data_IF_932593530813
#
_entry.id   IF_932593530813
#
_cell.length_a   1.000
_cell.length_b   1.000
_cell.length_c   1.000
_cell.angle_alpha   90.00
_cell.angle_beta   90.00
_cell.angle_gamma   90.00
#
_symmetry.space_group_name_H-M   'P 1'
#
loop_
_entity.id
_entity.type
_entity.pdbx_description
1 polymer ?
#
# COMPACT_ATOMS: atom_id res chain seq x y z
N UNK A 1 22.23 1.80 15.62
CA UNK A 1 22.73 0.55 14.34
C UNK A 1 22.22 0.40 13.48
N UNK A 2 21.89 0.82 12.35
CA UNK A 2 21.39 0.50 11.17
C UNK A 2 21.76 -0.83 11.13
N UNK A 3 20.09 -1.68 10.62
CA UNK A 3 20.21 -2.83 10.52
C UNK A 3 20.34 -3.05 9.20
N UNK A 4 21.32 -4.38 7.92
CA UNK A 4 21.66 -4.22 7.22
C UNK A 4 19.91 -4.72 5.93
N UNK A 5 19.11 -4.97 6.79
CA UNK A 5 17.96 -5.50 6.28
C UNK A 5 17.04 -4.59 6.31
N UNK A 6 16.79 -3.31 6.43
CA UNK A 6 16.35 -1.85 6.05
C UNK A 6 16.00 -1.32 4.70
N UNK A 7 14.75 -1.33 4.68
CA UNK A 7 14.41 -1.34 3.19
C UNK A 7 14.75 0.15 3.05
N UNK A 8 15.78 0.26 2.16
CA UNK A 8 16.70 1.76 1.81
C UNK A 8 15.27 2.80 0.86
N UNK A 9 15.14 3.94 1.31
CA UNK A 9 14.00 4.67 0.68
C UNK A 9 14.22 4.54 -1.01
N UNK A 10 15.33 4.81 -1.80
CA UNK A 10 15.76 4.65 -3.18
C UNK A 10 15.38 2.99 -3.35
N UNK A 11 15.33 2.24 -2.82
CA UNK A 11 14.55 0.53 -3.21
C UNK A 11 13.17 1.24 -3.49
N UNK A 12 12.37 1.29 -2.30
CA UNK A 12 11.45 1.87 -1.90
C UNK A 12 10.73 2.60 -3.29
N UNK A 13 11.19 3.43 -3.74
CA UNK A 13 10.99 4.70 -4.56
C UNK A 13 10.84 3.83 -6.38
N UNK A 14 11.33 2.64 -6.05
CA UNK A 14 12.03 1.75 -7.41
C UNK A 14 10.54 0.49 -7.38
N UNK A 15 10.41 0.50 -6.41
CA UNK A 15 8.97 -0.56 -6.32
C UNK A 15 8.76 0.29 -6.44
N UNK A 16 7.53 1.84 -6.15
CA UNK A 16 6.70 2.45 -6.49
C UNK A 16 6.64 2.83 -7.97
N UNK A 17 7.45 2.83 -8.49
CA UNK A 17 7.93 3.18 -10.14
C UNK A 17 7.18 2.33 -10.41
N UNK A 18 7.93 1.23 -9.98
CA UNK A 18 7.69 -0.27 -10.84
C UNK A 18 5.52 -0.42 -10.70
N UNK A 19 5.27 -0.16 -9.84
CA UNK A 19 4.07 -0.95 -9.07
C UNK A 19 3.11 0.12 -9.97
N UNK A 20 3.54 1.40 -10.02
CA UNK A 20 2.74 2.50 -10.52
C UNK A 20 2.71 2.36 -12.26
N UNK A 21 3.74 1.85 -12.66
CA UNK A 21 3.77 1.50 -14.41
C UNK A 21 2.78 0.10 -14.84
N UNK A 22 3.42 -0.86 -13.57
CA UNK A 22 1.89 -1.89 -14.14
C UNK A 22 0.19 -1.40 -13.69
N UNK A 23 0.03 -0.77 -12.75
CA UNK A 23 -1.24 -0.47 -12.98
C UNK A 23 -1.92 0.61 -14.18
N UNK A 24 -0.74 1.20 -14.55
CA UNK A 24 -0.87 2.00 -15.67
C UNK A 24 -1.71 1.26 -16.77
N UNK A 25 -0.79 0.02 -17.24
CA UNK A 25 -0.90 -1.27 -18.12
C UNK A 25 -1.99 -1.92 -17.69
N UNK A 26 -2.76 -2.11 -16.32
CA UNK A 26 -3.06 -3.73 -15.97
C UNK A 26 -4.62 -2.95 -15.43
N UNK A 27 -4.83 -1.80 -15.35
CA UNK A 27 -5.91 -1.53 -14.20
C UNK A 27 -5.79 0.36 -14.64
N UNK A 28 -5.78 0.63 -15.87
CA UNK A 28 -5.55 2.64 -16.38
C UNK A 28 -6.37 3.07 -15.41
N UNK A 29 -7.64 2.67 -15.23
CA UNK A 29 -8.32 3.52 -14.60
C UNK A 29 -8.75 3.81 -13.54
N UNK A 30 -7.62 3.11 -12.55
CA UNK A 30 -7.83 3.26 -10.80
C UNK A 30 -6.95 3.83 -10.72
N UNK A 31 -6.65 5.06 -9.22
CA UNK A 31 -6.18 6.34 -8.66
C UNK A 31 -5.06 5.49 -8.05
N UNK A 32 -5.18 4.54 -7.75
CA UNK A 32 -4.12 3.84 -7.05
C UNK A 32 -4.14 2.01 -6.38
N UNK A 33 -3.41 1.62 -5.88
CA UNK A 33 -4.10 0.41 -5.30
C UNK A 33 -3.83 0.37 -4.03
N UNK A 34 -4.90 -0.49 -2.98
CA UNK A 34 -4.85 -0.75 -1.48
C UNK A 34 -4.45 -2.25 -0.99
N UNK A 35 -3.43 -1.88 -0.07
CA UNK A 35 -2.83 -3.61 -0.15
C UNK A 35 -2.66 -3.70 1.45
N UNK A 36 -3.23 -5.12 1.47
CA UNK A 36 -3.60 -5.33 3.30
C UNK A 36 -2.77 -6.77 3.36
N UNK A 37 -2.39 -7.48 2.59
CA UNK A 37 -1.56 -8.57 2.44
C UNK A 37 -0.06 -8.53 3.21
N UNK A 38 0.20 -8.78 4.10
CA UNK A 38 1.61 -8.08 4.97
C UNK A 38 2.84 -8.61 4.09
N UNK A 39 2.59 -9.20 3.35
CA UNK A 39 4.25 -9.25 1.71
C UNK A 39 4.06 -8.13 0.83
N UNK A 40 2.58 -7.19 1.05
CA UNK A 40 2.40 -6.85 0.29
C UNK A 40 2.94 -5.04 0.82
N UNK A 41 2.90 -5.44 2.30
CA UNK A 41 2.91 -4.04 3.27
C UNK A 41 4.25 -3.94 2.83
N UNK A 42 5.05 -5.07 3.49
CA UNK A 42 6.44 -5.02 3.22
C UNK A 42 7.25 -4.85 2.54
N UNK A 43 6.32 -5.17 0.88
CA UNK A 43 7.15 -5.03 -0.05
C UNK A 43 7.11 -3.77 -0.42
N UNK A 44 6.47 -2.95 0.00
CA UNK A 44 6.13 -1.55 -0.21
C UNK A 44 6.46 -0.49 0.95
N UNK A 45 6.52 -0.72 2.05
CA UNK A 45 6.53 0.16 3.50
C UNK A 45 7.94 -0.30 4.01
N UNK A 46 8.70 -1.72 3.60
CA UNK A 46 9.87 -2.08 4.50
C UNK A 46 9.41 -2.46 5.76
N UNK A 47 8.19 -2.47 6.29
CA UNK A 47 7.71 -3.28 7.96
C UNK A 47 6.88 -3.92 7.25
N UNK A 48 6.69 -4.79 8.52
CA UNK A 48 5.59 -6.08 8.39
C UNK A 48 4.42 -5.51 10.12
N UNK A 49 3.26 -5.46 8.94
CA UNK A 49 2.53 -4.67 9.90
C UNK A 49 0.89 -5.04 9.85
N UNK A 50 -0.54 -4.53 11.00
CA UNK A 50 -1.43 -4.95 10.73
C UNK A 50 -2.26 -3.69 10.04
N UNK A 51 -2.58 -3.44 9.10
CA UNK A 51 -3.65 -2.69 8.32
C UNK A 51 -3.46 -2.61 6.97
N UNK A 52 -2.77 -1.29 6.47
CA UNK A 52 -3.46 -1.01 5.02
C UNK A 52 -1.97 -0.14 4.43
N UNK A 53 -1.41 -0.16 2.83
CA UNK A 53 -1.16 0.86 2.56
C UNK A 53 -1.61 1.33 0.94
N UNK A 54 -2.28 2.38 1.03
CA UNK A 54 -2.75 3.13 -0.05
C UNK A 54 -1.17 3.49 -1.10
N UNK A 55 -1.16 3.16 -2.04
CA UNK A 55 -0.36 4.06 -2.90
C UNK A 55 -0.89 4.46 -4.14
N UNK A 56 -1.39 5.54 -3.98
CA UNK A 56 -1.65 6.06 -5.14
C UNK A 56 -1.14 6.12 -6.63
N UNK A 57 -1.24 6.45 -7.45
CA UNK A 57 -0.75 6.65 -9.10
C UNK A 57 -0.16 7.55 -8.84
N UNK A 58 -0.16 9.13 -8.32
CA UNK A 58 0.60 9.70 -7.91
C UNK A 58 0.35 10.79 -6.87
N UNK A 59 1.44 10.94 -5.72
CA UNK A 59 1.41 11.21 -4.53
C UNK A 59 2.08 10.81 -3.55
N UNK A 60 2.20 10.62 -2.32
CA UNK A 60 2.78 10.06 -1.37
C UNK A 60 1.91 8.74 -0.82
N UNK A 61 2.64 8.17 -0.67
CA UNK A 61 2.07 6.54 -0.10
C UNK A 61 1.71 7.12 1.30
N UNK A 62 0.25 5.96 2.07
CA UNK A 62 0.01 6.18 2.92
C UNK A 62 -0.06 5.12 3.88
N UNK A 63 0.66 4.69 5.29
CA UNK A 63 0.50 3.49 5.45
C UNK A 63 -0.61 3.39 7.00
N UNK A 64 -1.23 2.97 6.80
CA UNK A 64 -2.29 2.92 8.32
C UNK A 64 -2.24 1.79 8.66
N UNK A 65 -2.37 1.72 10.42
CA UNK A 65 -1.88 0.35 11.01
C UNK A 65 -2.85 0.32 12.34
N UNK A 66 -3.25 -0.81 12.30
CA UNK A 66 -3.90 -0.75 13.67
C UNK A 66 -3.05 -0.35 15.37
N UNK A 67 -1.80 -1.12 14.88
CA UNK A 67 -0.93 -1.25 16.17
C UNK A 67 0.53 -1.27 15.56
N UNK A 68 1.48 -0.29 16.49
CA UNK A 68 2.76 -0.90 15.73
C UNK A 68 3.43 0.42 15.49
N UNK A 69 2.54 1.61 15.09
CA UNK A 69 2.87 2.93 14.35
C UNK A 69 4.40 3.44 14.73
N UNK A 70 4.84 3.05 15.89
CA UNK A 70 5.78 3.28 16.77
C UNK A 70 7.39 2.95 15.76
N UNK A 71 7.06 1.39 16.21
CA UNK A 71 7.82 0.16 15.10
C UNK A 71 7.87 0.90 14.44
N UNK A 72 6.96 0.66 13.60
CA UNK A 72 7.00 1.20 11.56
C UNK A 72 7.66 2.84 11.50
N UNK A 73 7.86 3.28 12.12
CA UNK A 73 8.25 4.58 11.74
C UNK A 73 10.13 4.34 11.76
N UNK A 74 10.43 3.57 12.71
CA UNK A 74 11.61 2.88 13.02
C UNK A 74 12.15 2.62 11.84
N UNK A 75 11.05 1.58 11.10
CA UNK A 75 11.87 0.50 10.37
C UNK A 75 11.78 0.93 8.83
N UNK A 76 10.45 1.76 9.11
CA UNK A 76 10.19 2.04 7.36
C UNK A 76 10.55 3.80 6.66
N UNK A 77 10.73 4.12 5.59
CA UNK A 77 11.34 5.26 5.37
C UNK A 77 10.06 6.42 4.69
N UNK A 78 9.19 5.44 5.05
CA UNK A 78 8.08 6.62 4.78
C UNK A 78 7.28 7.80 5.49
N UNK A 79 7.17 8.83 4.52
CA UNK A 79 6.84 10.33 5.41
C UNK A 79 5.40 9.72 6.12
N UNK A 80 4.44 8.92 5.46
CA UNK A 80 3.11 9.06 6.43
C UNK A 80 2.96 7.85 6.45
N UNK A 81 2.92 7.02 7.86
CA UNK A 81 2.52 6.15 8.62
C UNK A 81 1.60 7.05 9.97
N UNK A 82 0.47 6.18 9.82
CA UNK A 82 -0.48 6.61 10.97
C UNK A 82 -1.53 5.59 11.52
N UNK A 83 -2.08 5.52 13.02
CA UNK A 83 -2.79 4.82 13.32
C UNK A 83 -4.27 4.73 12.69
N UNK A 84 -4.85 3.78 12.45
CA UNK A 84 -6.36 4.14 12.32
C UNK A 84 -7.22 2.81 13.15
N UNK A 85 -8.17 2.87 13.61
CA UNK A 85 -9.58 2.25 14.28
C UNK A 85 -10.65 1.34 13.46
N UNK A 86 -11.14 1.96 12.16
CA UNK A 86 -11.60 1.73 11.66
C UNK A 86 -11.55 1.79 9.96
N UNK A 87 -12.40 1.27 9.14
CA UNK A 87 -12.15 1.30 7.61
C UNK A 87 -13.04 2.90 7.02
N UNK A 88 -14.04 3.56 7.93
CA UNK A 88 -14.13 4.78 7.84
C UNK A 88 -13.13 5.73 7.85
N UNK A 89 -12.41 5.83 8.55
CA UNK A 89 -11.44 6.33 8.61
C UNK A 89 -10.37 6.66 7.81
N UNK A 90 -10.22 5.55 6.87
CA UNK A 90 -9.67 5.72 5.63
C UNK A 90 -9.57 6.52 5.14
N UNK A 91 -10.01 7.07 4.50
CA UNK A 91 -10.75 8.53 3.47
C UNK A 91 -10.54 9.76 3.90
N UNK A 92 -10.39 9.91 5.18
CA UNK A 92 -10.14 11.17 5.76
C UNK A 92 -8.55 11.35 5.95
N UNK A 93 -8.23 9.98 6.56
CA UNK A 93 -6.70 10.12 6.65
C UNK A 93 -5.87 9.98 5.86
N UNK A 94 -6.02 9.55 4.49
CA UNK A 94 -5.82 9.96 3.42
C UNK A 94 -5.52 11.06 3.14
N UNK A 95 -7.03 11.80 3.02
CA UNK A 95 -7.05 12.84 2.10
C UNK A 95 -6.20 13.94 3.35
N UNK A 96 -6.06 13.45 4.75
CA UNK A 96 -5.32 14.69 5.37
C UNK A 96 -3.82 14.46 4.88
N UNK A 97 -3.50 13.78 4.57
CA UNK A 97 -2.15 13.43 4.08
C UNK A 97 -1.71 13.86 2.82
N UNK A 98 -2.63 14.37 1.88
CA UNK A 98 -2.91 15.25 0.59
C UNK A 98 -2.80 13.55 -0.30
N UNK A 99 -3.06 12.60 -0.22
CA UNK A 99 -3.09 11.29 -1.19
C UNK A 99 -4.71 10.75 -1.37
N UNK A 100 -5.41 11.66 -1.54
CA UNK A 100 -6.78 11.10 -0.98
C UNK A 100 -7.05 10.11 -2.34
N UNK A 101 -8.23 8.72 -1.88
CA UNK A 101 -9.04 8.17 -2.58
C UNK A 101 -9.25 8.51 -3.36
N UNK A 102 -9.36 7.63 -4.78
CA UNK A 102 -9.91 7.40 -6.21
C UNK A 102 -11.82 6.73 -6.09
N UNK A 103 -12.19 7.48 -6.80
CA UNK A 103 -13.54 6.63 -7.13
C UNK A 103 -13.30 5.12 -7.84
N UNK A 104 -11.60 4.69 -8.23
CA UNK A 104 -11.86 3.71 -8.70
C UNK A 104 -10.64 3.30 -8.07
N UNK A 105 -9.97 2.08 -7.22
CA UNK A 105 -9.27 1.79 -6.49
C UNK A 105 -9.06 -0.12 -7.00
N UNK A 106 -7.38 -0.42 -7.13
CA UNK A 106 -6.83 -1.42 -7.20
C UNK A 106 -6.74 -2.07 -5.83
N UNK A 107 -7.28 -3.49 -5.38
CA UNK A 107 -6.96 -4.09 -4.22
C UNK A 107 -6.13 -5.19 -4.27
N UNK A 108 -5.66 -6.12 -3.13
CA UNK A 108 -4.96 -7.19 -2.73
C UNK A 108 -5.76 -8.04 -3.08
N UNK A 109 -6.99 -9.02 -3.12
CA UNK A 109 -7.91 -9.27 -3.28
C UNK A 109 -7.45 -10.54 -2.51
N UNK A 110 -6.29 -11.30 -2.44
CA UNK A 110 -6.03 -12.59 -1.61
C UNK A 110 -5.71 -11.88 -0.36
N UNK A 111 -5.37 -10.86 0.00
CA UNK A 111 -5.03 -9.88 1.52
C UNK A 111 -6.45 -9.80 2.17
N UNK A 112 -7.61 -9.99 1.42
CA UNK A 112 -9.12 -9.56 2.09
C UNK A 112 -9.49 -10.99 2.49
N UNK A 113 -9.66 -11.15 3.70
CA UNK A 113 -10.96 -12.07 3.68
C UNK A 113 -12.40 -11.65 3.46
N UNK A 114 -13.21 -12.22 3.76
CA UNK A 114 -14.96 -12.02 2.72
C UNK A 114 -15.16 -10.53 3.80
N UNK A 115 -15.27 -10.81 5.29
CA UNK A 115 -15.89 -9.94 6.27
C UNK A 115 -15.29 -8.67 6.01
N UNK A 116 -13.88 -8.76 5.80
CA UNK A 116 -12.59 -7.32 5.54
C UNK A 116 -13.48 -6.89 4.15
N UNK A 117 -13.43 -7.54 3.45
CA UNK A 117 -14.10 -6.77 1.83
C UNK A 117 -15.24 -6.42 2.12
N UNK A 118 -16.27 -6.90 2.55
CA UNK A 118 -17.36 -6.47 2.57
C UNK A 118 -17.57 -5.16 3.62
N UNK A 119 -17.02 -5.19 4.79
CA UNK A 119 -16.81 -4.03 5.36
C UNK A 119 -16.13 -2.62 4.76
N UNK A 120 -15.08 -2.91 4.16
CA UNK A 120 -14.35 -1.80 2.99
C UNK A 120 -15.45 -1.28 2.31
N UNK A 121 -16.42 -2.36 1.71
CA UNK A 121 -16.67 -1.62 0.51
C UNK A 121 -18.24 -1.06 1.19
N UNK A 122 -18.83 -1.51 1.98
CA UNK A 122 -19.72 -0.46 3.07
C UNK A 122 -19.63 0.72 3.47
N UNK A 123 -18.16 0.80 3.86
CA UNK A 123 -17.36 2.28 4.20
C UNK A 123 -17.18 3.05 3.26
N UNK A 124 -17.08 2.39 1.96
CA UNK A 124 -16.85 3.26 0.72
C UNK A 124 -17.41 3.27 -0.45
N UNK A 125 -18.90 3.85 -0.34
CA UNK A 125 -19.92 3.96 -1.00
C UNK A 125 -19.47 4.57 -2.46
N UNK A 126 -19.97 4.04 -3.38
CA UNK A 126 -19.70 4.84 -4.82
C UNK A 126 -17.37 4.63 -5.25
N UNK A 127 -17.37 3.72 -4.73
CA UNK A 127 -15.95 3.38 -4.92
C UNK A 127 -15.96 1.97 -5.64
N UNK A 128 -15.20 2.11 -6.80
CA UNK A 128 -15.37 0.94 -7.53
C UNK A 128 -13.97 -0.28 -7.62
N UNK A 129 -14.09 -0.96 -7.03
CA UNK A 129 -12.81 -2.06 -6.50
C UNK A 129 -12.36 -3.05 -7.76
N UNK A 130 -11.12 -3.07 -7.68
CA UNK A 130 -10.80 -4.47 -9.08
C UNK A 130 -9.37 -4.64 -8.50
N UNK A 131 -8.99 -6.02 -8.74
CA UNK A 131 -7.95 -6.77 -8.51
C UNK A 131 -6.91 -6.12 -8.48
N UNK A 132 -5.81 -5.72 -7.74
CA UNK A 132 -4.21 -5.73 -7.72
C UNK A 132 -2.97 -6.68 -7.79
N UNK A 133 -3.85 -7.74 -7.55
CA UNK A 133 -2.81 -8.96 -7.16
C UNK A 133 -1.78 -9.57 -8.35
N UNK A 134 -1.98 -9.21 -9.72
CA UNK A 134 -1.01 -9.28 -10.62
C UNK A 134 -0.03 -8.09 -10.67
N UNK A 135 -0.51 -6.77 -10.77
CA UNK A 135 0.70 -6.02 -10.22
C UNK A 135 1.75 -6.13 -9.12
N UNK A 136 1.09 -7.10 -8.36
CA UNK A 136 1.61 -7.10 -6.61
C UNK A 136 3.11 -8.16 -7.48
N UNK A 137 2.03 -9.12 -8.05
CA UNK A 137 2.69 -10.49 -8.26
C UNK A 137 4.25 -10.15 -9.55
N UNK A 138 3.36 -9.44 -10.36
CA UNK A 138 4.83 -8.83 -11.23
C UNK A 138 5.63 -8.18 -10.77
N UNK A 139 5.25 -7.60 -10.41
CA UNK A 139 6.21 -6.25 -9.33
C UNK A 139 7.48 -6.82 -8.76
N UNK A 140 6.80 -8.37 -7.71
CA UNK A 140 7.89 -8.79 -6.93
C UNK A 140 8.43 -10.19 -8.35
N UNK A 141 8.38 -10.35 -9.05
CA UNK A 141 8.94 -11.59 -10.04
C UNK A 141 10.28 -10.46 -10.42
N UNK A 142 10.14 -9.28 -10.71
CA UNK A 142 11.65 -8.61 -10.75
C UNK A 142 12.10 -8.50 -9.82
N UNK A 143 13.14 -8.77 -9.81
CA UNK A 143 14.65 -8.44 -8.15
C UNK A 143 15.51 -7.17 -8.96
N UNK A 144 15.59 -6.17 -7.67
CA UNK A 144 16.59 -5.30 -8.06
C UNK A 144 17.73 -5.64 -7.48
N UNK A 145 19.13 -4.81 -7.97
CA UNK A 145 19.69 -4.89 -7.76
C UNK A 145 20.00 -4.90 -6.12
N UNK A 146 19.45 -3.95 -5.29
CA UNK A 146 19.31 -4.28 -4.08
C UNK A 146 19.04 -6.08 -3.58
N UNK A 147 17.92 -6.50 -3.97
CA UNK A 147 17.43 -7.48 -3.69
C UNK A 147 18.24 -8.62 -4.27
N UNK A 148 19.07 -8.55 -5.41
CA UNK A 148 20.09 -9.46 -5.73
C UNK A 148 21.78 -9.43 -4.46
N UNK A 149 21.83 -8.75 -4.34
CA UNK A 149 22.73 -8.46 -3.14
C UNK A 149 22.21 -9.33 -1.85
#
# INVERSE_FOLDING_TARGET
MSSPDLLPLGEIEFRYARCRRLLRTLAPDVGGMLVTSRLGIYYLTGTLGWGLVWLPVEGEPVLLLRKGVERAQLESPLRHILPFKSYKEITSLCAGCGSPLSSAIAVDKNGFNWSMAEMLQSRMEGVRFTSCDAVLAQARAVKSEWELE
#
